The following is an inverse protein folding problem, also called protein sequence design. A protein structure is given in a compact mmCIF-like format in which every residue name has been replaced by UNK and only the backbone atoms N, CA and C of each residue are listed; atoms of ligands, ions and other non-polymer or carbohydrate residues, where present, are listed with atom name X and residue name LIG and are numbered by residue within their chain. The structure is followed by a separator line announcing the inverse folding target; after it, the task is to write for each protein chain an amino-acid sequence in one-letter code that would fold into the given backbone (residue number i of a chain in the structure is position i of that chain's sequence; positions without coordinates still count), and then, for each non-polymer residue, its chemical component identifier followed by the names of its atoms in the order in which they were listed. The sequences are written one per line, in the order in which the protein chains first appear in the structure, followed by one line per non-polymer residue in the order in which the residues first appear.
data_IF_438502135907
#
_entry.id   IF_438502135907
#
_cell.length_a   1.000
_cell.length_b   1.000
_cell.length_c   1.000
_cell.angle_alpha   90.00
_cell.angle_beta   90.00
_cell.angle_gamma   90.00
#
_symmetry.space_group_name_H-M   'P 1'
#
loop_
_entity.id
_entity.type
_entity.pdbx_description
1 polymer ?
#
# COMPACT_ATOMS: atom_id res chain seq x y z
N UNK A 1 9.45 -67.89 12.80
CA UNK A 1 10.57 -67.02 12.92
C UNK A 1 10.82 -66.68 11.84
N UNK A 2 10.86 -65.00 11.79
CA UNK A 2 11.80 -64.46 10.79
C UNK A 2 11.86 -64.21 9.57
N UNK A 3 11.24 -63.70 8.59
CA UNK A 3 11.89 -62.55 7.35
C UNK A 3 11.14 -63.14 6.51
N UNK A 4 10.41 -62.10 5.72
CA UNK A 4 10.39 -61.78 4.31
C UNK A 4 10.21 -59.89 4.68
N UNK A 5 10.71 -59.50 4.65
CA UNK A 5 10.89 -58.29 3.62
C UNK A 5 10.12 -57.48 3.10
N UNK A 6 9.99 -56.03 2.97
CA UNK A 6 9.78 -54.91 2.21
C UNK A 6 8.90 -55.41 1.34
N UNK A 7 7.84 -54.39 1.25
CA UNK A 7 7.60 -53.19 0.24
C UNK A 7 6.08 -52.77 0.78
N UNK A 8 6.10 -51.60 -0.10
CA UNK A 8 4.58 -50.56 -0.25
C UNK A 8 4.00 -50.06 1.10
N UNK A 9 3.91 -48.32 1.24
CA UNK A 9 3.19 -47.26 -0.30
C UNK A 9 3.11 -46.27 0.29
N UNK A 10 4.34 -45.37 0.22
CA UNK A 10 4.70 -43.97 -0.63
C UNK A 10 3.07 -43.93 -0.70
N UNK A 11 2.35 -42.81 -0.13
CA UNK A 11 1.88 -41.83 -0.68
C UNK A 11 1.09 -40.76 0.62
N UNK A 12 2.13 -40.12 0.98
CA UNK A 12 1.32 -38.89 1.49
C UNK A 12 2.47 -37.66 1.05
N UNK A 13 2.37 -37.53 -0.52
CA UNK A 13 2.19 -35.82 -0.82
C UNK A 13 1.04 -35.90 -1.19
N UNK A 14 -0.17 -35.66 -0.22
CA UNK A 14 -0.96 -34.17 -0.34
C UNK A 14 -0.40 -33.17 -0.99
N UNK A 15 -0.21 -33.54 -2.33
CA UNK A 15 -0.10 -31.94 -2.93
C UNK A 15 -1.47 -31.50 -3.55
N UNK A 16 -1.45 -30.63 -2.28
CA UNK A 16 -2.75 -29.69 -2.15
C UNK A 16 -3.12 -29.24 -3.81
N UNK A 17 -3.95 -29.44 -4.54
CA UNK A 17 -4.04 -28.55 -5.76
C UNK A 17 -4.59 -27.19 -5.85
N UNK A 18 -3.83 -26.97 -5.10
CA UNK A 18 -4.39 -24.93 -5.50
C UNK A 18 -4.26 -24.66 -6.62
N UNK A 19 -5.04 -24.35 -7.10
CA UNK A 19 -4.96 -23.96 -8.84
C UNK A 19 -4.33 -22.63 -8.63
N UNK A 20 -2.90 -22.84 -9.28
CA UNK A 20 -1.83 -21.40 -9.41
C UNK A 20 -2.58 -19.97 -10.02
N UNK A 21 -3.55 -20.42 -10.90
CA UNK A 21 -3.84 -19.13 -11.52
C UNK A 21 -5.13 -18.39 -10.41
N UNK A 22 -5.66 -19.29 -9.71
CA UNK A 22 -6.78 -18.66 -8.49
C UNK A 22 -5.97 -17.97 -7.48
N UNK A 23 -4.86 -18.69 -7.09
CA UNK A 23 -3.88 -18.04 -6.08
C UNK A 23 -3.35 -16.80 -6.45
N UNK A 24 -2.90 -16.17 -7.83
CA UNK A 24 -1.98 -15.28 -8.38
C UNK A 24 -2.94 -14.56 -8.54
N UNK A 25 -4.55 -14.41 -8.97
CA UNK A 25 -5.17 -13.60 -8.57
C UNK A 25 -5.77 -13.32 -7.43
N UNK A 26 -6.19 -14.09 -6.76
CA UNK A 26 -6.85 -13.35 -4.99
C UNK A 26 -5.36 -12.71 -4.79
N UNK A 27 -4.12 -13.21 -4.79
CA UNK A 27 -3.47 -11.90 -4.15
C UNK A 27 -2.94 -10.81 -4.62
N UNK A 28 -3.43 -10.64 -6.41
CA UNK A 28 -3.37 -9.92 -7.69
C UNK A 28 -4.68 -8.81 -6.49
N UNK A 29 -5.93 -9.15 -6.59
CA UNK A 29 -7.02 -8.60 -6.38
C UNK A 29 -6.67 -8.03 -4.90
N UNK A 30 -6.39 -8.51 -3.68
CA UNK A 30 -5.54 -7.71 -2.26
C UNK A 30 -4.94 -6.72 -2.76
N UNK A 31 -3.84 -6.90 -3.97
CA UNK A 31 -2.90 -5.90 -4.02
C UNK A 31 -3.97 -4.73 -4.84
N UNK A 32 -4.85 -4.70 -5.20
CA UNK A 32 -5.61 -4.00 -5.84
C UNK A 32 -6.75 -3.34 -5.30
N UNK A 33 -7.25 -4.26 -4.24
CA UNK A 33 -7.95 -3.49 -3.05
C UNK A 33 -7.38 -2.87 -2.51
N UNK A 34 -5.89 -2.74 -2.09
CA UNK A 34 -5.56 -2.02 -1.02
C UNK A 34 -5.25 -0.63 -2.05
N UNK A 35 -4.46 -1.17 -2.88
CA UNK A 35 -4.29 0.43 -4.02
C UNK A 35 -5.81 1.04 -4.03
N UNK A 36 -7.03 0.49 -3.94
CA UNK A 36 -7.78 1.14 -4.60
C UNK A 36 -8.19 2.32 -3.16
N UNK A 37 -8.41 1.29 -1.91
CA UNK A 37 -8.25 1.96 -0.83
C UNK A 37 -7.26 3.58 -0.43
N UNK A 38 -6.05 3.24 -0.73
CA UNK A 38 -4.93 4.25 -0.84
C UNK A 38 -5.21 5.50 -1.66
N UNK A 39 -5.78 4.75 -2.95
CA UNK A 39 -6.37 5.84 -4.03
C UNK A 39 -7.53 7.30 -3.18
N UNK A 40 -8.41 6.60 -2.71
CA UNK A 40 -9.25 7.20 -1.65
C UNK A 40 -8.88 8.32 -0.40
N UNK A 41 -7.27 7.63 -0.14
CA UNK A 41 -6.55 8.66 0.45
C UNK A 41 -6.02 9.75 0.38
N UNK A 42 -5.07 9.45 -0.79
CA UNK A 42 -4.55 10.08 -1.90
C UNK A 42 -5.63 11.67 -2.28
N UNK A 43 -6.93 11.21 -2.65
CA UNK A 43 -7.64 12.15 -3.00
C UNK A 43 -8.22 13.25 -1.03
N UNK A 44 -8.08 12.42 -0.70
CA UNK A 44 -8.54 13.39 0.88
C UNK A 44 -6.96 14.20 1.06
N UNK A 45 -6.03 13.65 0.95
CA UNK A 45 -5.09 14.14 1.41
C UNK A 45 -4.47 15.50 0.25
N UNK A 46 -4.84 15.07 -1.13
CA UNK A 46 -4.61 16.21 -1.88
C UNK A 46 -5.37 17.70 -1.76
N UNK A 47 -6.77 17.11 -1.29
CA UNK A 47 -7.70 18.21 -0.81
C UNK A 47 -7.18 19.07 0.07
N UNK A 48 -6.76 18.33 1.45
CA UNK A 48 -5.84 19.13 2.59
C UNK A 48 -4.90 19.53 2.34
N UNK A 49 -3.85 19.29 0.68
CA UNK A 49 -2.80 20.35 0.64
C UNK A 49 -3.14 21.23 -0.04
N UNK A 50 -3.97 21.24 -0.99
CA UNK A 50 -4.23 22.32 -1.78
C UNK A 50 -5.18 23.30 -0.56
N UNK A 51 -5.79 22.77 0.44
CA UNK A 51 -6.49 23.60 1.29
C UNK A 51 -5.10 24.58 2.20
N UNK A 52 -4.30 23.79 2.57
CA UNK A 52 -3.14 24.48 3.40
C UNK A 52 -2.62 25.31 2.75
N UNK A 53 -1.97 24.88 1.57
CA UNK A 53 -1.08 25.81 0.34
C UNK A 53 -2.13 27.22 0.00
N UNK A 54 -3.50 27.07 0.28
CA UNK A 54 -3.77 28.27 -0.23
C UNK A 54 -4.09 29.25 0.97
N UNK A 55 -4.38 28.85 2.29
CA UNK A 55 -4.67 29.42 3.86
C UNK A 55 -2.92 30.05 4.23
N UNK A 56 -1.49 29.32 3.39
CA UNK A 56 -0.68 30.47 3.94
C UNK A 56 -0.37 30.77 2.62
N UNK A 57 -0.64 31.11 1.17
CA UNK A 57 -0.62 32.27 0.63
C UNK A 57 -1.73 33.34 0.23
N UNK A 58 -2.84 32.91 0.96
CA UNK A 58 -4.03 34.33 1.26
C UNK A 58 -3.62 34.66 2.66
N UNK A 59 -2.47 34.44 3.16
CA UNK A 59 -2.09 35.14 4.91
C UNK A 59 -2.88 34.57 5.95
N UNK A 60 -4.14 34.17 5.70
CA UNK A 60 -5.13 33.31 6.94
C UNK A 60 -4.16 32.41 8.04
N UNK A 61 -2.92 31.64 7.58
CA UNK A 61 -2.25 31.41 8.32
C UNK A 61 -0.82 32.03 8.40
N UNK A 62 -0.22 32.31 9.26
CA UNK A 62 0.86 33.11 9.43
C UNK A 62 2.03 32.23 8.20
N UNK A 63 2.57 33.23 7.32
CA UNK A 63 3.38 32.72 6.36
C UNK A 63 4.71 32.03 6.76
N UNK A 64 5.07 31.92 8.25
CA UNK A 64 5.84 31.38 8.62
C UNK A 64 5.36 30.51 9.28
N UNK A 65 4.14 29.96 9.14
CA UNK A 65 3.71 28.68 10.06
C UNK A 65 4.26 27.43 9.57
N UNK A 66 6.03 26.99 10.00
CA UNK A 66 6.38 26.09 9.71
C UNK A 66 5.91 24.23 10.00
N UNK A 67 4.32 24.37 10.84
CA UNK A 67 3.67 23.09 10.82
C UNK A 67 3.20 22.70 9.44
N UNK A 68 2.34 24.04 9.09
CA UNK A 68 1.78 23.69 7.63
C UNK A 68 2.30 23.53 6.42
N UNK A 69 3.83 24.33 6.54
CA UNK A 69 4.86 24.04 5.88
C UNK A 69 5.37 22.67 5.33
N UNK A 70 5.86 21.69 6.86
CA UNK A 70 5.74 21.14 7.36
C UNK A 70 4.71 19.86 6.42
N UNK A 71 3.69 20.00 6.98
CA UNK A 71 2.90 18.70 6.45
C UNK A 71 2.24 19.18 4.89
N UNK A 72 2.14 20.23 4.19
CA UNK A 72 2.10 20.14 2.97
C UNK A 72 3.41 19.21 2.05
N UNK A 73 4.53 19.21 2.77
CA UNK A 73 5.82 18.68 2.54
C UNK A 73 5.70 17.31 2.66
N UNK A 74 5.04 16.64 3.17
CA UNK A 74 5.01 15.57 3.90
C UNK A 74 3.63 14.15 3.37
N UNK A 75 2.52 15.82 2.84
CA UNK A 75 1.79 15.10 1.84
C UNK A 75 2.03 14.68 0.48
N UNK A 76 3.05 15.54 0.23
CA UNK A 76 3.35 15.79 -1.56
C UNK A 76 4.39 13.97 -1.60
N UNK A 77 5.17 13.81 -0.46
CA UNK A 77 6.15 13.00 -0.43
C UNK A 77 5.12 11.49 -0.48
N UNK A 78 4.20 11.68 0.27
CA UNK A 78 3.26 10.23 0.33
C UNK A 78 2.45 10.14 -1.12
N UNK A 79 2.10 11.50 -1.62
CA UNK A 79 1.24 10.93 -3.26
C UNK A 79 2.89 10.84 -4.03
N UNK A 80 3.60 11.24 -3.87
CA UNK A 80 4.88 10.77 -5.23
C UNK A 80 5.35 9.61 -4.69
N UNK A 81 5.43 8.86 -3.72
CA UNK A 81 5.46 7.88 -3.19
C UNK A 81 4.17 6.58 -3.57
N UNK A 82 3.49 6.97 -4.20
CA UNK A 82 2.24 6.46 -4.43
C UNK A 82 2.00 6.15 -5.97
N UNK A 83 2.38 7.46 -6.72
CA UNK A 83 2.30 7.38 -8.06
C UNK A 83 3.90 6.66 -8.89
N UNK A 84 5.11 6.66 -7.72
CA UNK A 84 5.93 6.26 -8.04
C UNK A 84 5.48 4.48 -8.28
N UNK A 85 5.21 4.14 -7.04
CA UNK A 85 4.61 2.52 -6.64
C UNK A 85 3.90 2.36 -8.03
N UNK A 86 2.93 2.80 -8.34
CA UNK A 86 1.87 2.62 -9.70
C UNK A 86 2.43 2.57 -10.46
N UNK A 87 3.49 3.38 -11.25
CA UNK A 87 4.38 3.81 -12.54
C UNK A 87 5.26 2.23 -12.82
N UNK A 88 5.84 1.68 -11.56
CA UNK A 88 6.37 0.39 -11.28
C UNK A 88 5.41 -0.56 -11.44
N UNK A 89 4.50 -0.68 -11.13
CA UNK A 89 3.45 -1.96 -10.85
C UNK A 89 3.24 -2.80 -12.17
N UNK A 90 3.61 -4.11 -12.25
CA UNK A 90 3.24 -4.59 -13.56
C UNK A 90 1.90 -5.25 -13.23
N UNK A 91 0.78 -5.23 -13.15
CA UNK A 91 -0.45 -6.29 -13.30
C UNK A 91 -0.21 -7.45 -13.40
N UNK A 92 0.39 -7.02 -15.18
CA UNK A 92 -0.16 -8.51 -16.13
C UNK A 92 1.30 -9.63 -15.64
N UNK A 93 2.30 -8.93 -15.02
CA UNK A 93 3.21 -10.16 -14.91
C UNK A 93 3.78 -10.91 -15.92
N UNK A 94 3.53 -10.97 -16.81
CA UNK A 94 4.19 -11.28 -18.40
C UNK A 94 4.90 -12.90 -18.29
N UNK A 95 4.70 -14.02 -19.08
CA UNK A 95 5.92 -14.60 -18.83
C UNK A 95 6.87 -15.14 -17.50
N UNK A 96 6.32 -14.86 -16.61
CA UNK A 96 6.80 -15.36 -15.06
C UNK A 96 6.22 -16.66 -14.67
N UNK A 97 6.73 -17.09 -13.68
CA UNK A 97 6.79 -18.78 -13.17
C UNK A 97 5.48 -17.74 -12.19
N UNK A 98 4.82 -19.28 -11.61
CA UNK A 98 3.71 -18.95 -10.59
C UNK A 98 4.56 -18.55 -8.94
N UNK A 99 5.90 -19.24 -9.36
CA UNK A 99 6.45 -18.76 -7.26
C UNK A 99 7.03 -17.02 -8.04
N UNK A 100 7.52 -17.43 -8.68
CA UNK A 100 7.78 -15.41 -9.35
C UNK A 100 6.73 -14.45 -8.90
N UNK A 101 5.47 -14.97 -9.65
CA UNK A 101 4.20 -14.20 -9.40
C UNK A 101 3.74 -13.67 -8.04
N UNK A 102 3.63 -14.74 -7.37
CA UNK A 102 3.90 -14.79 -6.27
C UNK A 102 4.58 -13.95 -5.17
N UNK A 103 5.81 -14.20 -5.25
CA UNK A 103 7.00 -13.52 -5.03
C UNK A 103 6.91 -11.89 -5.45
N UNK A 104 6.09 -12.08 -5.98
CA UNK A 104 6.36 -10.05 -6.80
C UNK A 104 5.31 -9.50 -6.23
N UNK A 105 3.83 -10.52 -6.29
CA UNK A 105 2.84 -9.85 -5.74
C UNK A 105 2.50 -9.66 -3.76
N UNK A 106 3.78 -10.78 -3.31
CA UNK A 106 3.67 -10.50 -1.98
C UNK A 106 4.57 -9.24 -1.21
N UNK A 107 5.43 -8.64 -2.55
CA UNK A 107 6.41 -7.91 -1.74
C UNK A 107 5.69 -6.24 -2.43
N UNK A 108 4.84 -6.33 -3.17
CA UNK A 108 3.87 -5.59 -4.24
C UNK A 108 2.73 -5.07 -3.18
N UNK A 109 2.16 -6.16 -2.47
CA UNK A 109 1.38 -6.10 -1.18
C UNK A 109 2.14 -5.15 0.02
N UNK A 110 3.12 -5.33 0.45
CA UNK A 110 3.79 -4.91 1.53
C UNK A 110 4.38 -3.33 1.21
N UNK A 111 4.41 -3.34 -0.07
CA UNK A 111 5.21 -1.81 -0.56
C UNK A 111 3.77 -0.90 -0.40
N UNK A 112 2.24 -1.70 -0.88
CA UNK A 112 1.49 -0.53 -1.02
C UNK A 112 0.73 -0.35 0.65
N UNK A 113 1.16 -1.23 1.48
CA UNK A 113 0.76 -1.59 3.11
C UNK A 113 1.48 -0.51 3.64
N UNK A 114 3.13 -0.04 3.34
CA UNK A 114 3.90 0.78 4.07
C UNK A 114 3.20 2.25 3.23
N UNK A 115 2.82 2.39 1.86
CA UNK A 115 2.27 3.63 1.47
C UNK A 115 0.78 4.14 2.14
N UNK A 116 0.16 3.09 2.49
CA UNK A 116 -1.14 3.57 3.14
C UNK A 116 -1.05 3.75 4.76
N UNK A 117 -0.35 3.61 5.18
CA UNK A 117 0.61 3.71 6.86
C UNK A 117 1.11 5.22 6.31
N UNK A 118 1.74 5.62 5.31
CA UNK A 118 2.11 7.17 4.99
C UNK A 118 1.09 7.79 5.08
N UNK A 119 0.28 7.48 4.33
CA UNK A 119 -1.44 8.28 4.34
C UNK A 119 -1.96 8.59 5.49
N UNK A 120 -2.06 7.20 6.74
CA UNK A 120 -2.85 7.78 7.74
C UNK A 120 -2.00 8.45 8.83
N UNK A 121 -1.09 8.52 8.56
CA UNK A 121 0.16 9.38 9.41
C UNK A 121 0.29 10.61 8.90
N UNK A 122 0.46 11.17 7.75
CA UNK A 122 -0.37 12.04 7.04
C UNK A 122 -1.47 13.32 7.70
N UNK A 123 -2.64 12.11 6.86
CA UNK A 123 -4.07 12.32 7.45
C UNK A 123 -4.14 12.54 8.81
N UNK A 124 -3.28 11.71 9.86
CA UNK A 124 -3.80 11.94 11.50
C UNK A 124 -3.29 13.65 12.04
N UNK A 125 -1.62 13.81 11.18
CA UNK A 125 -1.35 14.80 11.65
C UNK A 125 -1.75 16.14 10.98
N UNK A 126 -2.65 16.10 9.83
CA UNK A 126 -3.18 17.73 9.42
C UNK A 126 -4.71 17.77 9.92
N UNK A 127 -4.96 16.08 10.60
CA UNK A 127 -6.27 16.38 11.30
C UNK A 127 -6.28 16.61 12.76
N UNK A 128 -5.35 16.76 13.20
CA UNK A 128 -4.46 17.32 14.88
C UNK A 128 -3.91 18.63 14.65
N UNK A 129 -3.22 19.08 13.52
CA UNK A 129 -3.43 21.08 13.11
C UNK A 129 -4.50 21.54 12.90
N UNK A 130 -5.50 20.41 12.31
CA UNK A 130 -6.23 21.59 11.91
C UNK A 130 -7.91 21.81 13.14
N UNK A 131 -7.26 20.36 14.35
CA UNK A 131 -8.22 20.88 15.53
C UNK A 131 -7.63 21.93 16.44
N UNK A 132 -5.92 22.34 16.17
CA UNK A 132 -5.13 23.36 17.20
C UNK A 132 -5.64 24.25 16.50
N UNK A 133 -6.50 24.68 14.99
CA UNK A 133 -6.49 26.30 14.83
C UNK A 133 -8.19 26.56 15.36
N UNK A 134 -8.84 25.70 16.04
CA UNK A 134 -10.03 26.31 16.65
C UNK A 134 -10.30 26.10 17.43
N UNK A 135 -8.81 25.98 18.84
CA UNK A 135 -8.77 25.40 19.73
C UNK A 135 -8.21 27.17 20.28
N UNK A 136 -7.44 28.02 19.69
CA UNK A 136 -7.20 29.43 19.89
C UNK A 136 -8.15 30.39 19.37
#
# INVERSE_FOLDING_TARGET
MKKLLAAAIVSMLFFSCADPQKQEKELLDQVIAKHDSVMAKNEQVERANIQLDTLLKTGVLANNDSTATKLIKGQEEAMEKMEDWMHKFDAENKGKSHDAIMAYLTDQKKQIEAIDKDFDAVITATNNYKKSLIKK
#
